data_IF_698427657319
#
_entry.id   IF_698427657319
#
_cell.length_a   1.000
_cell.length_b   1.000
_cell.length_c   1.000
_cell.angle_alpha   90.00
_cell.angle_beta   90.00
_cell.angle_gamma   90.00
#
_symmetry.space_group_name_H-M   'P 1'
#
loop_
_entity.id
_entity.type
_entity.pdbx_description
1 polymer ?
#
# COMPACT_ATOMS: atom_id res chain seq x y z
N UNK A 1 -2.77 -0.04 12.88
CA UNK A 1 -1.43 0.09 13.76
C UNK A 1 -0.43 0.50 13.27
N UNK A 2 0.62 1.76 14.07
CA UNK A 2 1.68 2.01 13.75
C UNK A 2 2.26 1.88 14.67
N UNK A 3 3.99 1.95 14.15
CA UNK A 3 5.12 1.40 14.71
C UNK A 3 6.31 2.72 14.98
N UNK A 4 6.38 3.57 15.55
CA UNK A 4 7.57 4.18 15.55
C UNK A 4 8.90 3.96 15.22
N UNK A 5 9.58 5.12 14.66
CA UNK A 5 11.09 4.76 14.86
C UNK A 5 11.85 4.51 16.20
N UNK A 6 10.76 4.34 17.24
CA UNK A 6 11.28 4.30 18.54
C UNK A 6 11.11 2.97 19.16
N UNK A 7 9.87 2.52 18.59
CA UNK A 7 9.33 0.84 18.69
C UNK A 7 8.12 1.44 19.55
N UNK A 8 7.14 2.81 19.55
CA UNK A 8 6.31 2.85 20.07
C UNK A 8 4.74 2.63 19.32
N UNK A 9 4.25 1.88 19.80
CA UNK A 9 2.72 1.07 19.50
C UNK A 9 1.79 1.41 19.44
N UNK A 10 0.99 2.18 18.30
CA UNK A 10 -0.19 2.21 18.70
C UNK A 10 -1.30 2.02 17.56
N UNK A 11 -2.83 2.10 17.97
CA UNK A 11 -4.04 1.71 17.69
C UNK A 11 -4.83 2.51 16.96
N UNK A 12 -4.44 2.83 15.46
CA UNK A 12 -5.35 4.41 15.38
C UNK A 12 -6.77 3.16 14.56
N UNK A 13 -7.96 4.01 15.34
CA UNK A 13 -9.29 3.31 14.43
C UNK A 13 -9.59 4.03 13.47
N UNK A 14 -9.60 3.57 12.45
CA UNK A 14 -10.55 4.25 11.25
C UNK A 14 -11.78 4.07 11.32
N UNK A 15 -12.84 4.92 10.30
CA UNK A 15 -14.15 4.91 9.94
C UNK A 15 -14.42 3.99 8.61
N UNK A 16 -15.32 4.12 8.17
CA UNK A 16 -15.77 3.52 6.77
C UNK A 16 -14.92 4.16 5.69
N UNK A 17 -14.36 4.84 5.46
CA UNK A 17 -13.79 5.61 4.37
C UNK A 17 -12.65 6.25 4.82
N UNK A 18 -12.04 6.15 5.80
CA UNK A 18 -10.74 6.84 6.23
C UNK A 18 -9.90 6.38 7.28
N UNK A 19 -8.73 6.51 7.88
CA UNK A 19 -7.75 6.65 9.08
C UNK A 19 -7.45 8.01 9.21
N UNK A 20 -7.67 8.19 10.21
CA UNK A 20 -8.00 10.20 10.73
C UNK A 20 -6.09 10.56 11.08
N UNK A 21 -5.29 9.90 10.26
CA UNK A 21 -4.00 9.98 10.44
C UNK A 21 -3.43 11.50 10.29
N UNK A 22 -3.68 11.87 9.74
CA UNK A 22 -3.44 13.57 9.59
C UNK A 22 -4.26 14.01 10.68
N UNK A 23 -5.08 13.86 11.75
CA UNK A 23 -5.81 14.87 12.71
C UNK A 23 -4.59 14.65 14.14
N UNK A 24 -3.74 13.22 13.83
CA UNK A 24 -2.87 12.98 14.78
C UNK A 24 -1.48 13.92 15.03
N UNK A 25 -1.79 15.02 15.58
CA UNK A 25 -0.40 15.43 15.51
C UNK A 25 0.44 15.52 16.93
N UNK A 26 -0.27 14.58 18.17
CA UNK A 26 0.64 14.09 18.70
C UNK A 26 1.39 13.18 18.89
N UNK A 27 1.85 12.24 17.30
CA UNK A 27 2.59 11.16 16.68
C UNK A 27 3.62 11.51 16.07
N UNK A 28 4.62 11.57 16.35
CA UNK A 28 5.42 11.43 15.15
C UNK A 28 5.65 10.40 14.23
N UNK A 29 5.33 10.69 13.09
CA UNK A 29 5.07 9.34 12.27
C UNK A 29 6.27 9.45 11.34
N UNK A 30 7.18 10.36 11.65
CA UNK A 30 8.65 9.88 10.65
C UNK A 30 9.43 8.77 11.04
N UNK A 31 9.69 8.06 9.86
CA UNK A 31 10.29 7.05 9.65
C UNK A 31 9.33 5.97 10.54
N UNK A 32 7.90 5.91 10.79
CA UNK A 32 7.49 4.82 11.39
C UNK A 32 6.64 3.97 10.25
N UNK A 33 6.42 2.59 10.45
CA UNK A 33 5.81 1.94 9.84
C UNK A 33 3.98 1.77 9.91
N UNK A 34 3.34 1.37 8.93
CA UNK A 34 1.64 1.35 9.58
C UNK A 34 1.06 0.53 8.57
N UNK A 35 0.23 -0.26 9.35
CA UNK A 35 -0.96 -1.16 8.20
C UNK A 35 -2.21 -0.92 8.67
N UNK A 36 -2.44 -1.47 7.98
CA UNK A 36 -4.40 -1.17 7.85
C UNK A 36 -4.87 -2.17 6.86
N UNK A 37 -6.55 -2.43 7.00
CA UNK A 37 -7.08 -3.56 5.93
C UNK A 37 -7.89 -2.39 5.00
N UNK A 38 -8.06 -2.63 4.18
CA UNK A 38 -8.99 -2.29 2.90
C UNK A 38 -10.67 -3.04 3.21
N UNK A 39 -11.49 -2.24 3.40
CA UNK A 39 -12.88 -2.91 3.66
C UNK A 39 -13.22 -3.45 2.28
N UNK A 40 -13.75 -4.65 2.41
CA UNK A 40 -14.99 -5.42 1.70
C UNK A 40 -15.42 -5.25 0.63
N UNK A 41 -15.14 -5.39 -0.94
CA UNK A 41 -15.50 -5.10 -2.35
C UNK A 41 -15.34 -3.69 -2.57
N UNK A 42 -14.16 -2.67 -1.22
CA UNK A 42 -13.88 -0.81 -1.36
C UNK A 42 -12.47 -0.59 -1.39
N UNK A 43 -11.89 -1.42 -2.84
CA UNK A 43 -10.27 -1.80 -2.86
C UNK A 43 -10.25 -1.52 -4.52
N UNK A 44 -9.49 -1.33 -4.87
CA UNK A 44 -8.75 -0.60 -6.42
C UNK A 44 -7.72 -2.18 -6.52
N UNK A 45 -7.84 -3.29 -5.68
CA UNK A 45 -6.60 -4.42 -5.81
C UNK A 45 -5.17 -3.85 -5.91
N UNK A 46 -5.03 -2.36 -4.28
CA UNK A 46 -4.06 -1.74 -4.72
C UNK A 46 -4.15 -0.45 -3.70
N UNK A 47 -3.23 0.31 -3.32
CA UNK A 47 -3.55 1.38 -2.43
C UNK A 47 -4.00 2.37 -3.22
N UNK A 48 -4.82 3.13 -2.38
CA UNK A 48 -6.16 4.40 -2.82
C UNK A 48 -4.70 5.50 -3.17
N UNK A 49 -5.42 6.83 -3.79
CA UNK A 49 -4.56 7.98 -3.58
C UNK A 49 -4.30 8.76 -2.15
N UNK A 50 -5.23 8.41 -1.27
CA UNK A 50 -5.41 9.03 -0.14
C UNK A 50 -4.17 7.90 0.56
N UNK A 51 -3.70 6.93 0.35
CA UNK A 51 -2.89 6.21 1.27
C UNK A 51 -1.53 6.13 0.74
N UNK A 52 -1.56 6.87 -0.41
CA UNK A 52 -0.02 7.77 -1.50
C UNK A 52 -0.17 8.78 -0.56
N UNK A 53 -1.25 9.56 -0.14
CA UNK A 53 -1.10 10.93 0.36
C UNK A 53 -0.90 10.78 1.86
N UNK A 54 -1.31 9.39 2.49
CA UNK A 54 -0.87 9.75 3.82
C UNK A 54 0.58 8.89 4.15
N UNK A 55 1.07 8.15 3.10
CA UNK A 55 2.47 7.74 3.17
C UNK A 55 3.87 8.93 3.54
N UNK A 56 3.28 9.89 2.44
CA UNK A 56 4.43 11.08 1.76
C UNK A 56 4.02 11.97 3.51
N UNK A 57 3.02 12.23 3.30
CA UNK A 57 2.69 12.91 3.94
C UNK A 57 3.04 12.70 5.85
N UNK A 58 2.81 11.77 6.02
CA UNK A 58 3.78 11.68 7.31
C UNK A 58 5.01 10.99 7.42
N UNK A 59 5.74 11.03 6.13
CA UNK A 59 7.02 10.33 6.24
C UNK A 59 7.37 8.93 6.47
N UNK A 60 6.27 8.17 6.11
CA UNK A 60 6.25 6.93 6.86
C UNK A 60 7.40 6.35 6.06
N UNK A 61 8.45 5.43 6.36
CA UNK A 61 8.65 4.44 5.88
C UNK A 61 8.51 3.13 5.75
N UNK A 62 7.24 2.89 5.53
CA UNK A 62 7.17 1.51 5.57
C UNK A 62 5.30 1.78 5.40
N UNK A 63 4.41 0.85 4.47
CA UNK A 63 3.08 0.92 4.90
C UNK A 63 2.74 -0.50 4.04
N UNK A 64 1.42 -1.11 4.59
CA UNK A 64 0.97 -2.44 4.75
C UNK A 64 -0.18 -2.40 4.43
N UNK A 65 -0.96 -2.52 3.77
CA UNK A 65 -2.71 -2.85 2.96
C UNK A 65 -2.69 -4.06 3.04
N UNK A 66 -3.59 -4.71 3.76
CA UNK A 66 -4.16 -6.29 3.43
C UNK A 66 -5.73 -6.22 2.82
N UNK A 67 -6.38 -6.45 1.63
CA UNK A 67 -7.43 -7.11 1.21
C UNK A 67 -7.57 -7.94 1.46
N UNK A 68 -8.67 -8.88 0.69
CA UNK A 68 -9.85 -9.57 0.75
C UNK A 68 -8.39 -10.60 -0.06
N UNK A 69 -7.17 -10.35 -1.16
CA UNK A 69 -6.60 -11.19 -1.61
C UNK A 69 -5.38 -10.98 -1.43
N UNK A 70 -4.59 -10.16 -0.94
CA UNK A 70 -3.81 -9.55 -1.23
C UNK A 70 -2.89 -8.62 0.08
N UNK A 71 -1.62 -8.79 0.25
CA UNK A 71 -0.93 -7.89 1.11
C UNK A 71 -0.45 -6.67 0.23
N UNK A 72 -0.43 -5.19 -0.17
CA UNK A 72 0.29 -4.49 -0.70
C UNK A 72 1.25 -4.02 0.42
N UNK A 73 2.04 -3.63 -0.35
CA UNK A 73 3.19 -2.84 0.51
C UNK A 73 3.76 -1.88 -0.56
N UNK A 74 4.46 -0.97 0.22
CA UNK A 74 4.60 0.28 -0.04
C UNK A 74 6.09 0.91 0.82
N UNK A 75 7.28 1.23 0.64
CA UNK A 75 8.09 1.74 0.85
C UNK A 75 9.42 2.60 -0.19
N UNK A 76 9.98 3.63 0.88
CA UNK A 76 10.46 4.02 -0.15
C UNK A 76 11.74 3.64 -0.65
N UNK A 77 12.80 2.74 0.32
CA UNK A 77 14.12 2.12 0.27
C UNK A 77 13.86 0.99 0.82
N UNK A 78 12.46 0.07 1.65
CA UNK A 78 12.79 -1.32 2.53
C UNK A 78 13.10 -2.55 1.12
N UNK A 79 12.71 -2.26 0.16
CA UNK A 79 12.90 -3.32 -0.99
C UNK A 79 13.00 -2.99 -2.67
N UNK A 80 13.03 -3.20 -3.02
CA UNK A 80 13.24 -3.17 -5.05
C UNK A 80 11.61 -4.12 -5.64
N UNK A 81 11.44 -2.67 -6.41
CA UNK A 81 10.08 -2.75 -6.90
C UNK A 81 10.52 -3.94 -8.54
N UNK A 82 10.15 -4.88 -8.50
CA UNK A 82 9.98 -5.88 -9.69
C UNK A 82 9.24 -5.11 -11.06
N UNK A 83 10.18 -4.68 -11.84
CA UNK A 83 9.00 -4.51 -12.97
C UNK A 83 9.37 -5.24 -14.55
N UNK A 84 10.03 -6.72 -14.30
CA UNK A 84 10.07 -7.38 -15.08
C UNK A 84 8.51 -7.99 -15.77
N UNK A 85 7.43 -7.79 -14.91
CA UNK A 85 6.11 -8.30 -15.92
C UNK A 85 5.77 -7.22 -16.69
N UNK A 86 6.74 -5.93 -16.49
CA UNK A 86 5.75 -4.57 -17.65
C UNK A 86 6.49 -4.57 -18.75
N UNK A 87 5.79 -4.93 -19.49
CA UNK A 87 5.80 -4.95 -20.80
C UNK A 87 4.74 -3.76 -21.84
N UNK A 88 5.54 -2.50 -22.42
CA UNK A 88 5.02 -1.43 -22.92
C UNK A 88 4.16 -1.79 -23.93
N UNK A 89 3.93 -3.14 -24.47
CA UNK A 89 2.75 -3.44 -25.16
C UNK A 89 1.49 -3.66 -24.92
N UNK A 90 0.61 -2.20 -25.09
CA UNK A 90 -0.70 -2.27 -24.31
C UNK A 90 -1.96 -3.05 -25.43
N UNK A 91 -1.15 -4.22 -26.17
CA UNK A 91 -2.11 -5.07 -26.75
C UNK A 91 -2.09 -6.24 -25.01
N UNK A 92 -0.80 -6.62 -24.93
CA UNK A 92 -0.73 -7.70 -23.76
C UNK A 92 -1.85 -7.04 -22.86
N UNK A 93 -1.76 -5.59 -22.73
CA UNK A 93 -2.40 -5.00 -21.22
C UNK A 93 -4.33 -5.82 -21.18
N UNK A 94 -4.53 -5.47 -22.68
CA UNK A 94 -5.81 -6.04 -23.02
C UNK A 94 -6.39 -6.95 -22.80
N UNK A 95 -5.29 -8.26 -22.86
CA UNK A 95 -5.10 -10.02 -22.21
C UNK A 95 -5.40 -10.32 -20.99
N UNK A 96 -4.77 -9.15 -19.92
CA UNK A 96 -4.74 -9.45 -18.91
C UNK A 96 -6.32 -8.94 -18.37
N UNK A 97 -6.19 -9.93 -16.78
CA UNK A 97 -7.29 -9.52 -16.13
C UNK A 97 -7.50 -8.13 -15.36
N UNK A 98 -8.26 -7.54 -14.79
CA UNK A 98 -8.57 -6.63 -13.73
C UNK A 98 -7.59 -6.29 -12.93
N UNK A 99 -7.42 -7.49 -12.06
CA UNK A 99 -6.34 -7.42 -11.50
C UNK A 99 -5.08 -7.14 -11.67
N UNK A 100 -5.07 -8.04 -12.36
CA UNK A 100 -3.58 -7.87 -13.04
C UNK A 100 -3.21 -6.24 -13.49
N UNK A 101 -4.01 -5.90 -14.37
CA UNK A 101 -3.87 -4.47 -14.80
C UNK A 101 -3.77 -3.28 -13.76
N UNK A 102 -4.29 -3.62 -12.25
CA UNK A 102 -3.99 -2.95 -11.16
C UNK A 102 -2.72 -3.06 -10.42
N UNK A 103 -2.23 -4.53 -10.49
CA UNK A 103 -0.64 -4.47 -10.26
C UNK A 103 -0.20 -3.41 -11.05
N UNK A 104 0.03 -3.50 -12.43
CA UNK A 104 0.50 -2.44 -12.87
C UNK A 104 0.68 -1.45 -13.00
N UNK A 105 -0.53 -1.13 -13.03
CA UNK A 105 -1.17 1.22 -12.16
C UNK A 105 -0.26 1.23 -10.91
N UNK A 106 -0.91 0.43 -9.86
CA UNK A 106 0.02 0.70 -8.35
C UNK A 106 1.72 0.51 -9.00
N UNK A 107 2.13 -0.04 -9.15
CA UNK A 107 3.83 -0.48 -9.85
C UNK A 107 4.26 1.16 -10.16
N UNK A 108 3.54 1.69 -11.59
CA UNK A 108 3.83 2.89 -12.09
C UNK A 108 3.29 4.04 -11.43
N UNK A 109 2.37 4.15 -10.52
CA UNK A 109 1.86 5.23 -9.79
C UNK A 109 3.30 5.52 -8.58
N UNK A 110 3.30 4.18 -7.92
CA UNK A 110 4.89 4.27 -6.93
C UNK A 110 5.52 4.83 -7.62
N UNK A 111 6.49 4.34 -9.21
CA UNK A 111 7.02 4.69 -9.45
C UNK A 111 7.44 6.45 -9.47
N UNK A 112 6.16 6.48 -10.55
CA UNK A 112 6.15 8.48 -10.65
C UNK A 112 6.28 9.54 -9.28
N UNK A 113 5.81 8.04 -7.99
CA UNK A 113 6.24 9.40 -6.68
C UNK A 113 7.77 8.83 -6.36
N UNK A 114 8.52 8.15 -7.10
CA UNK A 114 10.15 6.94 -6.40
C UNK A 114 9.89 6.37 -5.43
N UNK A 115 8.69 6.25 -5.33
CA UNK A 115 8.43 4.90 -4.02
C UNK A 115 8.77 3.61 -4.69
N UNK A 116 8.85 2.26 -3.73
CA UNK A 116 8.77 0.74 -4.45
C UNK A 116 7.25 0.42 -3.73
N UNK A 117 6.85 -0.51 -5.38
CA UNK A 117 5.76 -1.42 -4.47
C UNK A 117 5.65 -2.65 -5.08
N UNK A 118 5.33 -3.36 -3.82
CA UNK A 118 5.01 -5.04 -4.14
C UNK A 118 3.50 -5.31 -3.55
N UNK A 119 3.40 -6.42 -4.35
CA UNK A 119 1.83 -7.35 -4.30
C UNK A 119 2.10 -8.52 -3.56
N UNK A 120 1.69 -9.28 -2.71
CA UNK A 120 1.82 -10.82 -2.90
C UNK A 120 0.25 -11.36 -2.61
N UNK A 121 0.09 -12.27 -2.74
CA UNK A 121 -1.46 -13.20 -2.30
C UNK A 121 -1.01 -13.93 -1.42
N UNK A 122 -2.27 -13.76 -0.29
CA UNK A 122 -2.17 -14.42 0.86
C UNK A 122 -2.72 -15.77 0.32
N UNK A 123 -1.47 -16.53 1.27
CA UNK A 123 -1.96 -18.08 1.31
C UNK A 123 -2.96 -18.35 2.36
N UNK A 124 -4.01 -18.30 1.93
CA UNK A 124 -4.64 -18.91 3.42
C UNK A 124 -4.56 -20.64 3.33
N UNK A 125 -3.86 -20.38 4.43
CA UNK A 125 -3.50 -21.76 5.14
C UNK A 125 -5.05 -22.28 6.31
N UNK A 126 -5.91 -22.51 5.16
CA UNK A 126 -7.12 -23.70 5.81
C UNK A 126 -6.43 -24.38 7.23
N UNK A 127 -6.36 -23.64 8.60
CA UNK A 127 -6.47 -24.85 9.59
C UNK A 127 -7.28 -25.33 9.42
#
# INVERSE_FOLDING_TARGET
MVVTEHGEIYVIKGDKGSLPVQRIESIRFENASITHNHPEGRHEWGFSGGDFDTFRNGKFKYMRAIDEKYVHELSKDMFEMDMTDFDDDIQKLRELNFEDVAQILQKLNAKDKNLNYRRKKYAIKRT
#
